data_IF_650897276669
#
_entry.id   IF_650897276669
#
_cell.length_a   1.000
_cell.length_b   1.000
_cell.length_c   1.000
_cell.angle_alpha   90.00
_cell.angle_beta   90.00
_cell.angle_gamma   90.00
#
_symmetry.space_group_name_H-M   'P 1'
#
loop_
_entity.id
_entity.type
_entity.pdbx_description
1 polymer ?
#
# COMPACT_ATOMS: atom_id res chain seq x y z
N UNK A 1 -12.20 4.44 -17.10
CA UNK A 1 -11.56 5.36 -16.13
C UNK A 1 -12.27 5.89 -14.63
N UNK A 2 -12.43 5.04 -13.74
CA UNK A 2 -12.12 5.36 -12.63
C UNK A 2 -11.26 6.14 -12.21
N UNK A 3 -12.04 8.01 -12.53
CA UNK A 3 -11.07 8.52 -11.61
C UNK A 3 -10.71 8.52 -10.26
N UNK A 4 -9.68 8.62 -9.91
CA UNK A 4 -8.84 8.62 -8.21
C UNK A 4 -9.50 9.81 -7.76
N UNK A 5 -10.26 9.11 -6.74
CA UNK A 5 -11.21 10.21 -5.95
C UNK A 5 -10.24 11.09 -5.24
N UNK A 6 -9.19 10.70 -4.64
CA UNK A 6 -8.18 11.32 -4.04
C UNK A 6 -6.66 10.73 -4.06
N UNK A 7 -5.87 11.64 -3.50
CA UNK A 7 -4.62 11.57 -3.94
C UNK A 7 -3.88 11.52 -2.39
N UNK A 8 -2.77 10.45 -1.77
CA UNK A 8 -2.56 10.56 -0.86
C UNK A 8 -0.73 10.76 -0.93
N UNK A 9 -0.12 12.00 -0.04
CA UNK A 9 1.21 11.74 0.42
C UNK A 9 1.47 11.69 2.00
N UNK A 10 2.72 10.36 1.19
CA UNK A 10 3.30 10.02 2.93
C UNK A 10 4.80 10.57 2.88
N UNK A 11 4.94 10.77 4.19
CA UNK A 11 6.23 11.13 4.61
C UNK A 11 6.99 9.50 4.87
N UNK A 12 7.75 9.01 4.83
CA UNK A 12 8.32 8.29 5.29
C UNK A 12 10.03 8.02 5.45
N UNK A 13 10.21 7.14 6.60
CA UNK A 13 11.62 6.95 6.82
C UNK A 13 12.48 6.32 5.41
N UNK A 14 14.09 6.34 5.68
CA UNK A 14 14.47 6.04 4.63
C UNK A 14 14.36 4.53 4.85
N UNK A 15 14.64 4.00 5.77
CA UNK A 15 14.24 2.38 6.44
C UNK A 15 13.00 2.28 5.67
N UNK A 16 11.89 2.14 6.33
CA UNK A 16 10.65 2.10 5.55
C UNK A 16 10.42 1.88 4.01
N UNK A 17 10.79 3.11 3.15
CA UNK A 17 11.22 3.16 1.59
C UNK A 17 11.68 2.15 1.13
N UNK A 18 13.03 1.59 2.13
CA UNK A 18 13.56 0.58 1.79
C UNK A 18 13.21 -0.59 1.52
N UNK A 19 12.79 -0.79 2.77
CA UNK A 19 11.68 -1.95 3.12
C UNK A 19 10.61 -2.32 1.80
N UNK A 20 9.36 -1.34 1.63
CA UNK A 20 8.89 -1.35 0.76
C UNK A 20 9.18 -1.38 -0.91
N UNK A 21 10.39 -1.36 -1.12
CA UNK A 21 11.03 -0.91 -2.42
C UNK A 21 11.45 -2.33 -2.10
N UNK A 22 12.03 -2.91 -1.74
CA UNK A 22 12.22 -4.29 -1.89
C UNK A 22 11.18 -5.56 -1.57
N UNK A 23 10.49 -5.12 -1.05
CA UNK A 23 8.79 -5.80 -1.21
C UNK A 23 8.44 -5.71 -2.48
N UNK A 24 8.24 -4.59 -3.16
CA UNK A 24 7.42 -4.35 -4.14
C UNK A 24 8.21 -5.19 -5.28
N UNK A 25 9.56 -5.36 -5.06
CA UNK A 25 10.48 -5.73 -6.51
C UNK A 25 9.95 -7.53 -6.24
N UNK A 26 9.77 -7.97 -5.39
CA UNK A 26 9.86 -9.34 -5.21
C UNK A 26 8.65 -9.68 -5.76
N UNK A 27 7.46 -8.97 -5.64
CA UNK A 27 5.73 -9.41 -5.62
C UNK A 27 5.82 -8.56 -7.15
N UNK A 28 6.90 -8.37 -7.62
CA UNK A 28 7.02 -7.47 -9.46
C UNK A 28 5.39 -6.34 -9.56
N UNK A 29 5.46 -5.95 -7.93
CA UNK A 29 4.41 -4.67 -8.33
C UNK A 29 5.16 -3.19 -8.09
N UNK A 30 4.17 -2.39 -7.96
CA UNK A 30 5.12 -0.64 -7.81
C UNK A 30 4.68 -0.81 -6.15
N UNK A 31 5.19 0.02 -5.54
CA UNK A 31 4.83 0.63 -4.27
C UNK A 31 3.64 0.90 -3.47
N UNK A 32 3.69 1.47 -4.61
CA UNK A 32 1.81 2.08 -4.73
C UNK A 32 0.65 0.89 -4.40
N UNK A 33 0.73 0.05 -5.50
CA UNK A 33 -0.20 -0.74 -5.56
C UNK A 33 0.41 -1.74 -4.47
N UNK A 34 1.23 -1.71 -3.57
CA UNK A 34 1.88 -2.86 -2.83
C UNK A 34 1.15 -1.98 -1.44
N UNK A 35 0.97 -0.58 -1.27
CA UNK A 35 0.73 0.14 -0.23
C UNK A 35 -0.72 -0.12 -0.51
N UNK A 36 -1.80 0.56 -1.12
CA UNK A 36 -3.16 0.08 -1.49
C UNK A 36 -3.35 -1.23 -1.15
N UNK A 37 -2.93 -2.07 -1.67
CA UNK A 37 -3.05 -3.72 -1.26
C UNK A 37 -3.74 -4.05 0.25
N UNK A 38 -2.14 -3.48 0.43
CA UNK A 38 -1.86 -3.72 2.11
C UNK A 38 -3.65 -2.86 2.83
N UNK A 39 -3.34 -1.79 2.72
CA UNK A 39 -4.52 -0.78 3.23
C UNK A 39 -5.94 -1.84 3.07
N UNK A 40 -6.22 -1.68 1.91
CA UNK A 40 -7.08 -2.86 1.61
C UNK A 40 -7.71 -4.15 2.41
N UNK A 41 -6.80 -5.32 2.79
CA UNK A 41 -6.68 -6.04 3.43
C UNK A 41 -6.78 -5.87 4.40
N UNK A 42 -6.33 -4.62 5.43
CA UNK A 42 -5.92 -4.74 6.52
C UNK A 42 -7.75 -3.66 7.00
N UNK A 43 -8.22 -3.38 6.16
CA UNK A 43 -9.84 -2.64 6.78
C UNK A 43 -10.61 -4.10 6.51
N UNK A 44 -10.22 -4.97 5.05
CA UNK A 44 -11.28 -6.21 5.16
C UNK A 44 -11.37 -7.29 6.39
N UNK A 45 -10.06 -7.07 7.13
CA UNK A 45 -9.99 -7.62 8.04
C UNK A 45 -10.61 -7.47 9.34
N UNK A 46 -10.02 -6.22 9.28
CA UNK A 46 -11.15 -5.55 9.70
C UNK A 46 -13.42 -5.96 10.49
N UNK A 47 -13.17 -5.77 9.09
CA UNK A 47 -14.89 -5.88 8.95
C UNK A 47 -15.15 -6.64 9.36
N UNK A 48 -14.67 -8.28 9.04
CA UNK A 48 -15.02 -9.92 9.81
C UNK A 48 -14.59 -10.31 10.67
N UNK A 49 -13.96 -9.21 11.42
CA UNK A 49 -14.00 -9.17 12.76
C UNK A 49 -14.80 -8.42 13.61
N UNK A 50 -15.81 -7.93 12.84
CA UNK A 50 -17.20 -7.17 13.59
C UNK A 50 -18.32 -8.34 13.24
#
# INVERSE_FOLDING_TARGET
>A
MAKSDAQISLRLSKKLKGELTAQAKRERRSVTALILRVMEEYLKNRESEK
#
